data_IF_456613465589
#
_entry.id   IF_456613465589
#
_cell.length_a   1.000
_cell.length_b   1.000
_cell.length_c   1.000
_cell.angle_alpha   90.00
_cell.angle_beta   90.00
_cell.angle_gamma   90.00
#
_symmetry.space_group_name_H-M   'P 1'
#
loop_
_entity.id
_entity.type
_entity.pdbx_description
1 polymer ?
#
# COMPACT_ATOMS: atom_id res chain seq x y z
N UNK A 1 -5.25 -1.97 17.46
CA UNK A 1 -5.37 -2.66 16.29
C UNK A 1 -3.58 -3.24 16.37
N UNK A 2 -3.23 -4.66 16.10
CA UNK A 2 -1.94 -5.40 16.06
C UNK A 2 -1.38 -5.05 14.90
N UNK A 3 -0.29 -4.48 14.68
CA UNK A 3 0.48 -3.75 13.93
C UNK A 3 1.34 -4.97 13.17
N UNK A 4 0.96 -6.18 13.42
CA UNK A 4 1.49 -7.22 12.88
C UNK A 4 2.06 -6.94 11.10
N UNK A 5 2.81 -6.65 10.79
CA UNK A 5 3.42 -6.70 9.11
C UNK A 5 2.54 -7.76 8.31
N UNK A 6 1.93 -7.05 7.26
CA UNK A 6 1.18 -8.02 6.70
C UNK A 6 2.55 -8.37 5.50
N UNK A 7 2.13 -10.23 4.92
CA UNK A 7 2.81 -11.33 4.17
C UNK A 7 2.10 -11.77 3.22
N UNK A 8 1.70 -11.22 1.88
CA UNK A 8 0.58 -11.51 1.10
C UNK A 8 1.39 -11.62 -0.19
N UNK A 9 1.46 -12.60 -0.80
CA UNK A 9 1.96 -12.89 -2.42
C UNK A 9 -0.07 -12.27 -3.81
N UNK A 10 -1.09 -12.02 -2.83
CA UNK A 10 -2.17 -11.65 -3.31
C UNK A 10 -2.24 -10.14 -3.81
N UNK A 11 -2.13 -9.95 -5.03
CA UNK A 11 -1.88 -8.41 -5.50
C UNK A 11 -3.61 -7.95 -5.54
N UNK A 12 -4.70 -8.66 -5.54
CA UNK A 12 -5.64 -7.62 -5.13
C UNK A 12 -6.30 -7.69 -3.53
N UNK A 13 -5.46 -8.35 -2.77
CA UNK A 13 -5.45 -7.55 -1.66
C UNK A 13 -4.52 -7.09 -0.90
N UNK A 14 -3.63 -6.47 -1.51
CA UNK A 14 -2.51 -5.42 -1.44
C UNK A 14 -3.81 -4.14 -2.16
N UNK A 15 -3.70 -4.56 -3.17
CA UNK A 15 -4.70 -3.46 -3.96
C UNK A 15 -6.04 -2.60 -3.05
N UNK A 16 -6.41 -3.56 -3.03
CA UNK A 16 -7.34 -3.12 -2.05
C UNK A 16 -7.13 -2.52 -0.39
N UNK A 17 -5.95 -3.15 0.08
CA UNK A 17 -5.59 -2.14 1.19
C UNK A 17 -5.06 -1.13 0.82
N UNK A 18 -4.10 -0.88 -0.23
CA UNK A 18 -3.70 0.38 -0.41
C UNK A 18 -4.92 1.27 -0.97
N UNK A 19 -5.88 1.19 -1.43
CA UNK A 19 -7.18 2.13 -1.79
C UNK A 19 -8.18 3.02 0.26
N UNK A 20 -8.45 1.14 0.84
CA UNK A 20 -8.45 1.66 2.09
C UNK A 20 -7.80 2.83 3.23
N UNK A 21 -6.82 2.92 2.76
CA UNK A 21 -5.27 3.74 3.34
C UNK A 21 -5.41 5.07 3.08
N UNK A 22 -6.06 5.19 1.67
CA UNK A 22 -6.35 6.51 0.95
C UNK A 22 -4.78 6.82 0.05
N UNK A 23 -4.54 5.43 -0.48
CA UNK A 23 -3.83 5.42 -1.44
C UNK A 23 -4.41 5.09 -2.90
N UNK A 24 -4.39 5.73 -4.36
CA UNK A 24 -4.47 5.87 -5.40
C UNK A 24 -4.06 4.55 -6.49
N UNK A 25 -4.95 3.91 -7.26
CA UNK A 25 -4.18 3.38 -8.07
C UNK A 25 -4.20 3.66 -9.61
N UNK A 26 -3.62 3.86 -10.54
CA UNK A 26 -3.72 4.49 -11.72
C UNK A 26 -2.93 3.56 -12.75
N UNK A 27 -3.94 3.51 -13.68
CA UNK A 27 -3.58 2.31 -14.92
C UNK A 27 -1.97 3.34 -15.89
N UNK A 28 -1.34 2.32 -16.08
CA UNK A 28 -0.33 3.19 -16.96
C UNK A 28 -0.34 2.54 -18.48
N UNK A 29 -1.11 3.62 -19.45
CA UNK A 29 -1.62 3.92 -20.41
C UNK A 29 -0.62 2.64 -21.49
N UNK A 30 -1.36 1.97 -21.98
CA UNK A 30 -1.05 0.69 -22.91
C UNK A 30 0.35 0.04 -22.48
N UNK A 31 0.46 -0.14 -21.27
CA UNK A 31 1.95 -1.50 -20.85
C UNK A 31 1.20 -2.42 -19.79
N UNK A 32 0.09 -2.04 -19.18
CA UNK A 32 -0.24 -3.18 -18.19
C UNK A 32 -0.12 -2.88 -16.91
N UNK A 33 0.58 -1.82 -16.75
CA UNK A 33 1.40 -1.76 -15.13
C UNK A 33 0.37 -0.78 -14.59
N UNK A 34 0.81 -0.85 -13.46
CA UNK A 34 -0.36 0.17 -12.55
C UNK A 34 0.44 1.26 -11.39
N UNK A 35 0.71 2.46 -11.35
CA UNK A 35 0.77 3.21 -10.59
C UNK A 35 0.00 3.26 -9.40
N UNK A 36 1.16 3.07 -7.59
CA UNK A 36 0.55 3.07 -6.61
C UNK A 36 0.92 4.54 -5.93
N UNK A 37 -0.06 5.21 -6.03
CA UNK A 37 0.31 6.64 -5.54
C UNK A 37 -0.46 7.11 -4.02
N UNK A 38 0.08 7.38 -3.34
CA UNK A 38 -0.23 7.51 -1.59
C UNK A 38 0.55 9.32 -1.02
N UNK A 39 -0.68 10.45 -0.57
CA UNK A 39 0.02 11.58 -0.03
C UNK A 39 1.45 11.49 0.86
N UNK A 40 1.45 10.42 1.89
CA UNK A 40 2.88 9.73 2.46
C UNK A 40 4.36 9.70 1.56
N UNK A 41 3.82 9.57 0.29
CA UNK A 41 5.02 8.95 -0.38
C UNK A 41 4.92 9.95 -1.23
N UNK A 42 6.41 10.68 -1.67
CA UNK A 42 6.61 11.52 -2.91
C UNK A 42 6.43 10.74 -4.08
N UNK A 43 7.12 9.84 -4.29
CA UNK A 43 7.16 8.84 -5.62
C UNK A 43 5.99 7.86 -5.94
N UNK A 44 5.53 7.75 -6.74
CA UNK A 44 4.48 6.99 -6.91
C UNK A 44 5.24 5.59 -7.29
N UNK A 45 4.62 4.29 -6.96
CA UNK A 45 5.35 2.97 -6.92
C UNK A 45 4.98 2.58 -8.45
N UNK A 46 5.82 2.00 -9.42
CA UNK A 46 5.28 1.68 -10.97
C UNK A 46 5.23 -0.30 -10.94
N UNK A 47 4.19 -0.99 -10.62
CA UNK A 47 4.42 -2.23 -10.99
C UNK A 47 3.41 -2.89 -12.14
N UNK A 48 4.45 -4.02 -12.40
CA UNK A 48 3.68 -4.72 -13.39
C UNK A 48 2.79 -5.12 -13.28
N UNK A 49 1.34 -5.01 -13.76
CA UNK A 49 0.22 -5.77 -12.97
C UNK A 49 -0.39 -6.80 -13.97
N UNK A 50 0.30 -7.45 -14.73
CA UNK A 50 0.49 -8.98 -15.67
C UNK A 50 1.18 -9.88 -13.99
N UNK A 51 1.88 -9.28 -13.26
CA UNK A 51 2.41 -9.91 -12.03
C UNK A 51 1.59 -10.51 -11.63
N UNK A 52 1.71 -11.80 -10.93
CA UNK A 52 0.45 -12.45 -9.62
C UNK A 52 0.78 -11.83 -8.34
N UNK A 53 2.45 -11.95 -8.57
CA UNK A 53 3.10 -11.78 -7.48
C UNK A 53 3.49 -10.37 -6.72
N UNK A 54 3.08 -9.85 -5.73
CA UNK A 54 3.15 -8.63 -5.13
C UNK A 54 4.98 -8.50 -4.91
N UNK A 55 5.15 -7.12 -5.88
CA UNK A 55 6.47 -6.50 -5.71
C UNK A 55 6.73 -6.20 -3.92
N UNK A 56 7.75 -6.97 -3.32
CA UNK A 56 8.55 -6.63 -1.80
C UNK A 56 8.10 -5.14 -1.40
N UNK A 57 8.61 -3.81 -2.32
CA UNK A 57 8.54 -3.00 -2.40
C UNK A 57 7.52 -2.52 -2.16
N UNK A 58 5.98 -2.78 -3.15
CA UNK A 58 4.64 -2.38 -2.65
C UNK A 58 4.16 -2.92 -1.02
N UNK A 59 4.63 -4.47 -0.65
CA UNK A 59 4.55 -5.11 0.52
C UNK A 59 5.06 -3.83 1.75
N UNK A 60 6.32 -3.90 1.57
CA UNK A 60 6.96 -2.78 2.37
C UNK A 60 6.38 -1.49 2.87
N UNK A 61 5.82 -0.47 1.32
CA UNK A 61 5.07 0.45 1.76
C UNK A 61 3.77 0.80 2.38
N UNK A 62 3.18 -0.63 2.06
CA UNK A 62 2.10 -0.69 2.77
C UNK A 62 2.22 -0.99 4.39
N UNK A 63 3.04 -1.92 4.77
CA UNK A 63 3.14 -2.30 5.75
C UNK A 63 3.59 -0.76 6.83
N UNK A 64 4.09 0.03 6.05
CA UNK A 64 4.97 1.50 6.42
C UNK A 64 3.87 2.20 7.03
N UNK A 65 2.34 2.35 5.75
CA UNK A 65 1.36 2.61 6.20
C UNK A 65 0.47 2.35 7.23
N UNK A 66 0.69 1.29 7.10
CA UNK A 66 -0.23 0.90 8.85
C UNK A 66 0.64 1.32 10.02
N UNK A 67 1.70 0.98 10.04
CA UNK A 67 2.47 1.83 11.26
C UNK A 67 2.33 3.13 11.21
N UNK A 68 2.39 3.66 10.32
CA UNK A 68 1.94 5.49 10.82
C UNK A 68 0.54 5.66 11.42
N UNK A 69 -0.70 4.76 10.48
CA UNK A 69 -2.01 5.18 11.18
C UNK A 69 -1.81 4.00 12.72
N UNK A 70 -1.38 3.40 12.48
CA UNK A 70 -1.54 2.53 14.32
C UNK A 70 -1.01 3.73 15.04
N UNK A 71 0.40 4.51 14.52
CA UNK A 71 0.80 5.48 15.76
C UNK A 71 0.24 6.69 15.87
N UNK A 72 -0.63 7.12 15.02
CA UNK A 72 -1.32 7.95 14.84
C UNK A 72 -2.77 7.84 15.73
N UNK A 73 -3.33 6.52 15.73
CA UNK A 73 -4.15 6.09 16.08
C UNK A 73 -4.27 6.44 18.13
N UNK A 74 -2.96 5.52 18.55
CA UNK A 74 -2.21 5.63 19.45
C UNK A 74 -2.08 7.27 20.15
N UNK A 75 -1.84 7.91 19.36
CA UNK A 75 -1.96 9.09 20.25
C UNK A 75 -3.13 9.76 20.67
N UNK A 76 -4.34 9.57 19.30
CA UNK A 76 -5.43 9.56 19.95
C UNK A 76 -6.27 9.26 21.19
N UNK A 77 -5.78 8.48 21.91
CA UNK A 77 -6.15 7.58 22.99
C UNK A 77 -5.73 8.16 24.41
N UNK A 78 -4.78 9.08 24.24
CA UNK A 78 -4.22 9.39 25.78
C UNK A 78 -5.00 10.48 25.90
N UNK A 79 -5.56 10.27 27.49
CA UNK A 79 -6.77 11.55 28.28
C UNK A 79 -5.57 12.28 28.59
#
# INVERSE_FOLDING_TARGET
MNTQPIHTSNGRKVERLWLLLGGQVLPVRRTGEKFFIHASFTTPLRINGRRDDVPAKLLSRLNQLMRMKAANDEFKTRP
#
